data_IF_730340368895
#
_entry.id   IF_730340368895
#
_cell.length_a   1.000
_cell.length_b   1.000
_cell.length_c   1.000
_cell.angle_alpha   90.00
_cell.angle_beta   90.00
_cell.angle_gamma   90.00
#
_symmetry.space_group_name_H-M   'P 1'
#
loop_
_entity.id
_entity.type
_entity.pdbx_description
1 polymer ?
#
# COMPACT_ATOMS: atom_id res chain seq x y z
N UNK A 1 73.77 -30.31 55.87
CA UNK A 1 72.68 -30.82 54.66
C UNK A 1 71.56 -29.76 55.09
N UNK A 2 71.58 -28.89 54.07
CA UNK A 2 70.43 -27.47 53.52
C UNK A 2 69.72 -27.75 52.59
N UNK A 3 68.57 -27.94 53.35
CA UNK A 3 67.55 -28.03 51.50
C UNK A 3 66.87 -26.79 51.30
N UNK A 4 67.10 -26.80 50.24
CA UNK A 4 66.50 -25.24 50.12
C UNK A 4 65.12 -25.51 49.09
N UNK A 5 64.00 -24.67 49.50
CA UNK A 5 62.50 -25.11 49.25
C UNK A 5 62.60 -23.54 47.82
N UNK A 6 62.62 -24.07 46.87
CA UNK A 6 62.12 -23.28 45.70
C UNK A 6 60.67 -22.89 45.95
N UNK A 7 60.15 -21.48 46.13
CA UNK A 7 58.98 -21.67 45.77
C UNK A 7 58.46 -21.24 44.87
N UNK A 8 58.04 -22.42 43.82
CA UNK A 8 57.37 -21.61 42.48
C UNK A 8 56.51 -20.34 42.79
N UNK A 9 56.39 -19.71 42.54
CA UNK A 9 55.52 -18.47 42.00
C UNK A 9 54.76 -18.89 41.17
N UNK A 10 53.48 -19.51 41.00
CA UNK A 10 52.91 -19.44 39.61
C UNK A 10 51.96 -18.12 39.57
N UNK A 11 52.44 -17.84 38.73
CA UNK A 11 51.66 -16.50 38.16
C UNK A 11 49.97 -16.59 37.33
N UNK A 12 49.07 -16.45 37.85
CA UNK A 12 47.67 -16.72 37.49
C UNK A 12 47.58 -16.19 36.14
N UNK A 13 47.31 -16.59 34.99
CA UNK A 13 47.10 -16.00 33.79
C UNK A 13 45.95 -14.79 34.07
N UNK A 14 45.91 -13.56 33.63
CA UNK A 14 45.40 -12.58 33.49
C UNK A 14 44.04 -12.86 32.43
N UNK A 15 43.00 -12.91 33.28
CA UNK A 15 41.74 -12.74 33.01
C UNK A 15 41.54 -12.18 31.13
N UNK A 16 41.03 -13.31 30.20
CA UNK A 16 40.93 -13.12 29.19
C UNK A 16 39.84 -11.72 28.82
N UNK A 17 40.03 -10.97 27.95
CA UNK A 17 39.01 -10.01 27.75
C UNK A 17 38.80 -10.24 26.40
N UNK A 18 37.05 -10.48 25.90
CA UNK A 18 36.79 -10.18 24.95
C UNK A 18 36.37 -8.79 24.42
N UNK A 19 36.87 -8.22 23.51
CA UNK A 19 37.00 -6.99 22.90
C UNK A 19 35.93 -7.33 21.96
N UNK A 20 34.72 -6.62 21.47
CA UNK A 20 34.07 -7.22 20.23
C UNK A 20 34.37 -5.38 19.68
N UNK A 21 34.28 -5.05 18.59
CA UNK A 21 34.48 -3.75 17.51
C UNK A 21 33.45 -3.33 17.79
N UNK A 22 33.28 -1.63 17.83
CA UNK A 22 32.35 -0.96 18.16
C UNK A 22 31.87 -0.99 16.62
N UNK A 23 30.83 -0.72 16.26
CA UNK A 23 30.61 -0.81 14.36
C UNK A 23 29.85 0.57 14.91
N UNK A 24 29.90 1.59 14.06
CA UNK A 24 28.83 2.66 13.67
C UNK A 24 27.48 1.86 13.27
N UNK A 25 26.25 2.25 13.70
CA UNK A 25 24.98 1.73 13.46
C UNK A 25 24.06 3.07 13.18
N UNK A 26 23.83 3.00 11.89
CA UNK A 26 22.58 4.26 11.79
C UNK A 26 21.39 3.98 12.34
N UNK A 27 20.57 4.24 13.57
CA UNK A 27 19.40 3.41 13.85
C UNK A 27 19.10 4.73 13.52
N UNK A 28 17.82 4.29 12.13
CA UNK A 28 16.83 5.07 11.67
C UNK A 28 15.45 4.80 12.53
N UNK A 29 15.08 6.01 12.83
CA UNK A 29 13.76 6.00 13.29
C UNK A 29 12.74 5.42 12.02
N UNK A 30 11.73 4.34 12.15
CA UNK A 30 10.64 4.10 11.47
C UNK A 30 9.65 3.86 12.22
N UNK A 31 8.72 3.86 11.64
CA UNK A 31 6.93 4.13 11.88
C UNK A 31 6.70 3.38 11.25
N UNK A 32 5.50 2.51 11.45
CA UNK A 32 4.94 1.45 11.28
C UNK A 32 3.43 1.63 10.78
N UNK A 33 2.29 1.45 10.10
CA UNK A 33 1.00 2.10 9.89
C UNK A 33 0.65 1.40 8.92
N UNK A 34 -0.53 1.53 8.85
CA UNK A 34 -1.76 0.59 8.02
C UNK A 34 -2.74 1.48 6.59
N UNK A 35 -2.36 1.39 5.82
CA UNK A 35 -3.73 1.48 4.38
C UNK A 35 -4.40 0.79 3.53
N UNK A 36 -5.28 1.25 3.22
CA UNK A 36 -6.09 0.45 2.27
C UNK A 36 -5.29 0.97 0.80
N UNK A 37 -4.87 -0.36 0.03
CA UNK A 37 -4.76 0.24 -1.26
C UNK A 37 -6.12 0.77 -2.37
N UNK A 38 -5.84 1.81 -3.09
CA UNK A 38 -6.44 2.08 -3.91
C UNK A 38 -5.78 2.27 -5.34
N UNK A 39 -6.91 1.93 -6.05
CA UNK A 39 -6.72 2.81 -7.59
C UNK A 39 -6.24 4.26 -7.59
N UNK A 40 -5.54 4.22 -8.55
CA UNK A 40 -4.72 5.92 -8.82
C UNK A 40 -5.73 6.64 -9.42
N UNK A 41 -6.43 6.14 -10.64
CA UNK A 41 -7.51 6.45 -10.78
C UNK A 41 -9.29 6.12 -10.97
N UNK A 42 -9.80 6.20 -10.40
CA UNK A 42 -11.25 5.17 -10.39
C UNK A 42 -12.10 5.87 -10.41
N UNK A 43 -13.74 5.29 -11.37
CA UNK A 43 -14.52 5.66 -11.66
C UNK A 43 -15.71 4.18 -11.60
N UNK A 44 -16.91 4.96 -10.62
CA UNK A 44 -17.65 3.96 -10.76
C UNK A 44 -19.19 4.55 -11.77
N UNK A 45 -20.14 3.76 -12.21
CA UNK A 45 -21.00 3.95 -13.31
C UNK A 45 -21.65 3.14 -12.69
N UNK A 46 -23.52 3.60 -12.65
CA UNK A 46 -24.87 2.90 -12.47
C UNK A 46 -25.47 2.94 -13.42
N UNK A 47 -25.55 1.49 -14.18
CA UNK A 47 -26.26 1.53 -15.02
C UNK A 47 -27.98 0.41 -14.02
N UNK A 48 -28.15 0.74 -15.12
CA UNK A 48 -29.84 -0.62 -14.57
C UNK A 48 -29.69 -1.64 -16.21
N UNK A 49 -29.55 -2.82 -15.19
CA UNK A 49 -29.50 -3.91 -16.10
C UNK A 49 -29.98 -4.12 -17.61
N UNK A 50 -31.31 -3.74 -17.35
CA UNK A 50 -32.75 -4.11 -17.99
C UNK A 50 -31.99 -3.01 -19.64
N UNK A 51 -31.46 -1.29 -19.23
CA UNK A 51 -31.01 -1.20 -20.48
C UNK A 51 -29.67 -1.35 -21.19
N UNK A 52 -29.09 -2.23 -20.46
CA UNK A 52 -27.91 -2.61 -21.10
C UNK A 52 -27.87 -3.83 -22.83
N UNK A 53 -27.66 -3.46 -23.67
CA UNK A 53 -27.64 -4.06 -24.49
C UNK A 53 -26.08 -5.08 -25.33
N UNK A 54 -26.60 -6.18 -25.05
CA UNK A 54 -25.35 -7.21 -25.36
C UNK A 54 -25.08 -8.38 -23.92
N UNK A 55 -23.81 -8.65 -24.19
CA UNK A 55 -23.34 -9.42 -23.51
C UNK A 55 -23.04 -8.49 -22.18
N UNK A 56 -23.16 -8.98 -20.99
CA UNK A 56 -22.37 -8.46 -19.88
C UNK A 56 -21.71 -9.20 -19.27
N UNK A 57 -21.00 -9.70 -19.99
CA UNK A 57 -19.47 -10.20 -19.51
C UNK A 57 -18.15 -9.27 -19.79
N UNK A 58 -18.45 -8.20 -19.43
CA UNK A 58 -17.04 -7.52 -19.00
C UNK A 58 -16.32 -7.46 -18.10
N UNK A 59 -16.49 -7.91 -16.72
CA UNK A 59 -16.03 -8.64 -16.16
C UNK A 59 -14.21 -8.90 -15.89
N UNK A 60 -13.24 -7.91 -15.19
CA UNK A 60 -12.13 -8.10 -15.62
C UNK A 60 -11.16 -7.70 -16.84
N UNK A 61 -12.31 -6.74 -17.75
CA UNK A 61 -11.52 -6.29 -19.21
C UNK A 61 -11.04 -5.45 -19.11
N UNK A 62 -9.94 -5.55 -19.66
CA UNK A 62 -8.51 -3.98 -19.99
C UNK A 62 -9.74 -3.36 -21.16
N UNK A 63 -9.54 -2.47 -20.54
CA UNK A 63 -10.05 -1.35 -21.87
C UNK A 63 -9.26 -0.12 -21.90
N UNK A 64 -9.31 0.56 -23.30
CA UNK A 64 -8.22 1.68 -24.09
C UNK A 64 -9.00 2.60 -23.38
N UNK A 65 -8.71 4.19 -23.28
CA UNK A 65 -9.03 5.35 -23.16
C UNK A 65 -10.22 5.55 -24.52
N UNK A 66 -11.64 6.11 -24.60
CA UNK A 66 -12.40 6.53 -25.41
C UNK A 66 -13.24 4.67 -25.79
N UNK A 67 -12.48 3.59 -25.18
CA UNK A 67 -13.40 2.59 -25.40
C UNK A 67 -14.53 2.67 -24.49
N UNK A 68 -15.78 1.80 -25.48
CA UNK A 68 -17.21 1.68 -24.75
C UNK A 68 -16.95 0.35 -24.10
N UNK A 69 -17.62 0.71 -22.62
CA UNK A 69 -17.59 -0.30 -21.67
C UNK A 69 -18.95 -1.10 -21.90
N UNK A 70 -19.95 -0.76 -21.95
CA UNK A 70 -21.22 -1.05 -22.27
C UNK A 70 -22.22 -0.16 -22.81
N UNK A 71 -22.81 -0.92 -24.22
CA UNK A 71 -24.09 -0.09 -25.05
C UNK A 71 -25.82 -0.25 -24.12
N UNK A 72 -26.02 0.87 -24.34
CA UNK A 72 -26.96 1.19 -23.63
C UNK A 72 -28.18 1.43 -24.45
N UNK A 73 -29.59 1.34 -23.92
CA UNK A 73 -30.56 0.76 -25.13
C UNK A 73 -31.19 2.26 -25.50
N UNK A 74 -30.59 3.73 -25.43
CA UNK A 74 -30.68 4.93 -25.53
C UNK A 74 -29.82 5.48 -26.73
N UNK A 75 -29.16 4.59 -27.07
CA UNK A 75 -27.64 4.95 -27.89
C UNK A 75 -26.62 5.69 -26.57
N UNK A 76 -26.65 6.00 -25.98
CA UNK A 76 -26.21 6.22 -24.89
C UNK A 76 -25.10 4.91 -24.35
N UNK A 77 -23.41 5.16 -24.48
CA UNK A 77 -22.77 3.99 -24.45
C UNK A 77 -22.07 5.00 -23.57
N UNK A 78 -21.75 4.03 -21.97
CA UNK A 78 -20.51 4.04 -21.24
C UNK A 78 -19.21 4.07 -21.80
N UNK A 79 -18.35 5.30 -21.86
CA UNK A 79 -16.81 4.88 -22.16
C UNK A 79 -16.00 5.14 -21.62
N UNK A 80 -14.80 4.53 -22.37
CA UNK A 80 -13.80 4.64 -20.99
C UNK A 80 -13.18 6.10 -20.63
N UNK A 81 -13.18 6.86 -19.92
CA UNK A 81 -12.22 8.50 -19.37
C UNK A 81 -11.09 7.94 -19.40
N UNK A 82 -10.26 6.92 -18.91
CA UNK A 82 -8.86 6.28 -18.96
C UNK A 82 -8.71 4.93 -19.31
N UNK A 83 -7.68 4.58 -19.76
CA UNK A 83 -7.58 3.38 -19.64
C UNK A 83 -7.46 2.47 -17.95
N UNK A 84 -7.49 1.23 -17.84
CA UNK A 84 -7.85 0.67 -17.12
C UNK A 84 -8.67 -0.82 -16.75
N UNK A 85 -8.66 -1.73 -16.03
CA UNK A 85 -9.48 -2.23 -15.72
C UNK A 85 -11.06 -2.46 -15.18
N UNK A 86 -12.08 -3.17 -15.57
CA UNK A 86 -13.03 -3.31 -15.62
C UNK A 86 -13.49 -4.31 -14.41
N UNK A 87 -14.13 -3.57 -13.45
CA UNK A 87 -15.17 -4.28 -12.08
C UNK A 87 -16.30 -4.08 -12.13
N UNK A 88 -17.08 -5.10 -11.74
CA UNK A 88 -18.55 -5.20 -11.56
C UNK A 88 -19.28 -5.53 -10.37
N UNK A 89 -20.36 -5.02 -10.12
CA UNK A 89 -20.87 -5.38 -8.93
C UNK A 89 -22.21 -5.30 -8.64
N UNK A 90 -22.95 -6.11 -8.35
CA UNK A 90 -24.59 -6.75 -8.45
C UNK A 90 -24.95 -5.42 -7.18
N UNK A 91 -25.84 -4.88 -7.27
CA UNK A 91 -26.69 -4.16 -6.44
C UNK A 91 -27.88 -5.42 -6.04
N UNK A 92 -27.91 -5.74 -4.18
CA UNK A 92 -28.69 -6.71 -3.85
C UNK A 92 -29.99 -5.84 -4.09
N UNK A 93 -31.24 -7.25 -4.11
CA UNK A 93 -32.65 -6.92 -4.35
C UNK A 93 -33.00 -5.85 -3.02
N UNK A 94 -33.93 -5.36 -2.87
CA UNK A 94 -34.14 -4.31 -1.72
C UNK A 94 -33.31 -3.24 -1.28
N UNK A 95 -31.81 -2.90 -1.83
CA UNK A 95 -31.43 -1.54 -1.77
C UNK A 95 -31.73 -0.80 -2.97
N UNK A 96 -31.91 0.23 -2.50
CA UNK A 96 -32.51 1.94 -3.63
C UNK A 96 -31.90 1.40 -5.27
N UNK A 97 -32.93 0.78 -5.90
CA UNK A 97 -32.43 0.20 -7.79
C UNK A 97 -32.51 -1.31 -7.44
N UNK A 98 -33.26 -1.64 -7.13
CA UNK A 98 -33.33 -3.57 -7.50
C UNK A 98 -32.54 -3.12 -8.96
N UNK A 99 -31.93 -4.39 -9.51
CA UNK A 99 -31.89 -4.34 -10.87
C UNK A 99 -30.36 -3.59 -11.52
N UNK A 100 -30.11 -2.86 -10.60
CA UNK A 100 -29.01 -2.12 -11.29
C UNK A 100 -27.27 -2.56 -10.91
N UNK A 101 -26.33 -2.22 -11.86
CA UNK A 101 -25.04 -3.06 -12.06
C UNK A 101 -24.19 -1.50 -11.69
N UNK A 102 -22.94 -2.00 -10.89
CA UNK A 102 -21.97 -1.19 -10.43
C UNK A 102 -21.39 -1.59 -11.29
N UNK A 103 -20.55 -0.53 -12.20
CA UNK A 103 -19.43 -0.78 -13.17
C UNK A 103 -18.18 0.13 -12.19
N UNK A 104 -17.56 -0.20 -12.20
CA UNK A 104 -16.04 0.52 -11.71
C UNK A 104 -14.96 0.27 -13.19
N UNK A 105 -14.19 1.24 -13.23
CA UNK A 105 -13.33 1.35 -14.06
C UNK A 105 -11.84 1.99 -13.84
N UNK A 106 -10.90 1.33 -13.22
CA UNK A 106 -9.64 1.26 -12.35
C UNK A 106 -8.41 1.43 -13.13
N UNK A 107 -7.73 2.46 -12.95
CA UNK A 107 -6.20 2.44 -13.36
C UNK A 107 -5.69 1.87 -12.55
N UNK A 108 -5.19 0.32 -12.75
CA UNK A 108 -4.26 0.36 -11.80
C UNK A 108 -2.96 -0.13 -11.93
N UNK A 109 -2.22 0.76 -13.11
CA UNK A 109 -0.43 0.85 -13.24
C UNK A 109 -0.14 1.52 -12.15
N UNK A 110 -0.77 2.43 -10.97
CA UNK A 110 -0.12 2.55 -9.51
C UNK A 110 -1.06 2.56 -8.65
N UNK A 111 -0.86 2.06 -7.61
CA UNK A 111 -1.55 2.08 -6.05
C UNK A 111 -1.19 3.50 -5.73
N UNK A 112 -2.10 3.71 -4.62
CA UNK A 112 -1.84 4.21 -3.57
C UNK A 112 -2.48 3.96 -2.36
N UNK A 113 -2.03 4.69 -1.69
CA UNK A 113 -2.20 4.16 0.26
C UNK A 113 -2.09 5.21 0.67
N UNK A 114 -3.52 5.80 1.15
CA UNK A 114 -3.64 6.98 2.09
C UNK A 114 -3.40 6.39 3.37
N UNK A 115 -2.23 6.56 4.63
CA UNK A 115 -2.00 6.36 5.85
C UNK A 115 -1.79 7.34 6.65
N UNK A 116 -2.41 7.33 7.85
CA UNK A 116 -2.12 8.28 9.30
C UNK A 116 -0.74 8.49 9.50
N UNK A 117 -0.39 9.05 10.06
CA UNK A 117 1.02 9.33 10.77
C UNK A 117 0.80 9.84 12.11
N UNK A 118 1.26 9.93 12.98
CA UNK A 118 1.19 10.39 13.85
C UNK A 118 1.65 11.88 14.21
N UNK A 119 1.20 12.79 14.77
CA UNK A 119 1.83 14.30 14.82
C UNK A 119 3.08 14.54 14.88
N UNK A 120 3.49 13.90 15.79
CA UNK A 120 4.96 13.86 16.39
C UNK A 120 5.78 13.48 15.36
N UNK A 121 5.83 13.03 13.91
CA UNK A 121 6.65 12.91 12.99
C UNK A 121 6.62 13.59 11.98
N UNK A 122 5.75 14.86 11.95
CA UNK A 122 5.51 15.98 10.94
C UNK A 122 6.96 16.54 10.80
N UNK A 123 7.78 16.54 11.66
CA UNK A 123 8.97 17.33 10.90
C UNK A 123 9.73 16.47 10.32
N UNK A 124 9.50 15.29 10.25
CA UNK A 124 10.40 14.91 9.17
C UNK A 124 9.74 13.80 8.19
N UNK A 125 8.12 13.85 8.45
CA UNK A 125 7.59 13.58 6.78
C UNK A 125 7.18 14.26 5.95
N UNK A 126 8.28 14.18 4.78
CA UNK A 126 7.96 14.75 3.57
C UNK A 126 8.39 14.03 2.26
N UNK A 127 7.68 14.73 1.47
CA UNK A 127 7.35 14.42 -0.27
C UNK A 127 8.69 13.49 -0.63
N UNK A 128 8.54 12.04 -1.20
CA UNK A 128 9.88 11.39 -1.54
C UNK A 128 10.52 10.76 -0.67
N UNK A 129 10.12 10.55 0.19
CA UNK A 129 10.66 9.56 1.50
C UNK A 129 9.86 8.33 0.45
N UNK A 130 10.76 7.20 0.90
CA UNK A 130 11.07 6.23 0.79
C UNK A 130 9.85 5.18 1.78
N UNK A 131 8.82 4.72 1.10
CA UNK A 131 8.20 3.25 2.06
C UNK A 131 8.43 2.01 1.80
N UNK A 132 8.85 1.17 2.67
CA UNK A 132 8.45 0.05 2.04
C UNK A 132 7.25 -0.89 3.13
N UNK A 133 6.51 -1.54 1.47
CA UNK A 133 4.81 -1.41 1.92
C UNK A 133 4.79 -3.32 1.56
N UNK A 134 4.20 -4.16 2.87
CA UNK A 134 4.42 -5.30 2.61
C UNK A 134 2.88 -5.66 3.05
N UNK A 135 1.89 -6.80 2.16
CA UNK A 135 0.78 -7.52 2.35
C UNK A 135 1.34 -8.96 3.12
N UNK A 136 0.33 -9.28 3.76
CA UNK A 136 0.24 -10.92 4.10
C UNK A 136 -0.07 -11.75 3.58
N UNK A 137 -0.29 -11.31 1.81
CA UNK A 137 -0.88 -12.63 0.66
C UNK A 137 0.45 -12.26 -0.04
N UNK A 138 1.51 -11.55 -0.06
CA UNK A 138 2.89 -11.94 -0.47
C UNK A 138 3.80 -11.86 0.25
N UNK A 139 4.82 -12.94 -0.44
CA UNK A 139 5.59 -13.30 1.01
C UNK A 139 7.27 -11.97 0.58
N UNK A 140 7.10 -11.17 -0.13
CA UNK A 140 7.83 -9.63 -0.64
C UNK A 140 6.72 -8.34 -0.45
N UNK A 141 8.42 -7.53 0.23
CA UNK A 141 7.33 -6.12 -0.06
C UNK A 141 7.61 -5.01 -0.99
N UNK A 142 7.04 -4.38 -1.56
CA UNK A 142 7.06 -3.29 -2.32
C UNK A 142 8.10 -2.22 -1.87
N UNK A 143 8.35 -1.63 -3.01
CA UNK A 143 9.16 -0.23 -2.56
C UNK A 143 8.14 0.94 -3.41
N UNK A 144 7.97 1.99 -1.99
CA UNK A 144 6.84 2.98 -2.57
C UNK A 144 7.73 3.99 -2.25
N UNK A 145 6.86 5.33 -2.33
CA UNK A 145 7.48 6.65 -1.84
C UNK A 145 6.19 7.64 -1.39
N UNK A 146 6.39 8.44 -0.62
CA UNK A 146 5.58 9.36 0.37
C UNK A 146 4.96 10.46 -1.01
N UNK A 147 4.51 10.45 -1.59
CA UNK A 147 3.74 11.58 -3.11
C UNK A 147 3.35 12.77 -2.55
N UNK A 148 2.60 12.94 -1.15
CA UNK A 148 1.44 13.99 -0.77
C UNK A 148 1.77 13.89 0.58
N UNK A 149 1.73 14.65 1.20
CA UNK A 149 1.55 14.92 2.51
C UNK A 149 0.75 16.13 2.98
N UNK A 150 -0.73 15.95 4.05
CA UNK A 150 -1.76 16.83 4.38
C UNK A 150 -1.00 18.25 4.55
N UNK A 151 -1.43 19.60 4.21
CA UNK A 151 -0.96 20.40 4.92
C UNK A 151 -2.18 20.38 7.24
N UNK A 152 -2.42 19.73 6.77
CA UNK A 152 -3.03 19.75 8.21
C UNK A 152 -3.06 18.49 8.89
N UNK A 153 -2.95 18.60 10.40
CA UNK A 153 -3.57 17.57 10.83
C UNK A 153 -4.86 17.50 11.76
N UNK A 154 -5.87 16.14 11.78
CA UNK A 154 -6.67 15.56 12.14
C UNK A 154 -6.53 16.02 13.25
N UNK A 155 -7.21 17.02 14.25
CA UNK A 155 -7.27 17.46 15.77
C UNK A 155 -7.96 15.80 16.21
N UNK A 156 -8.71 15.05 15.88
CA UNK A 156 -9.59 14.19 16.45
C UNK A 156 -8.97 13.23 16.59
N UNK A 157 -7.66 12.57 15.53
CA UNK A 157 -6.80 11.64 15.60
C UNK A 157 -5.66 11.84 15.85
N UNK A 158 -4.93 12.91 16.29
CA UNK A 158 -3.58 13.53 16.40
C UNK A 158 -2.48 13.08 15.35
N UNK A 159 -2.95 12.61 13.56
CA UNK A 159 -2.74 12.43 12.83
C UNK A 159 -2.29 12.76 11.25
N UNK A 160 -1.42 12.56 11.01
CA UNK A 160 -1.61 13.92 9.51
C UNK A 160 -1.61 12.73 8.15
N UNK A 161 -2.50 13.07 7.35
CA UNK A 161 -2.75 12.22 6.17
C UNK A 161 -1.22 11.96 5.18
N UNK A 162 -1.13 11.09 5.24
CA UNK A 162 0.67 10.92 4.06
C UNK A 162 -0.41 9.97 3.04
N UNK A 163 0.34 10.38 1.47
CA UNK A 163 -0.09 9.51 0.35
C UNK A 163 0.70 8.94 -0.36
N UNK A 164 1.06 7.27 -0.28
CA UNK A 164 1.98 6.58 -0.34
C UNK A 164 1.50 6.19 -1.77
N UNK A 165 2.62 6.19 -3.19
CA UNK A 165 2.97 5.70 -4.76
C UNK A 165 3.61 4.75 -4.44
N UNK A 166 2.33 3.88 -5.14
CA UNK A 166 3.25 2.07 -5.43
C UNK A 166 3.39 1.92 -7.13
N UNK A 167 4.43 1.78 -7.57
CA UNK A 167 4.59 0.72 -9.08
C UNK A 167 3.62 -0.28 -9.13
N UNK A 168 2.59 -0.63 -9.76
CA UNK A 168 1.88 -1.58 -9.43
C UNK A 168 1.70 -2.26 -11.20
N UNK A 169 2.67 -1.95 -12.24
CA UNK A 169 3.16 -2.31 -13.74
C UNK A 169 2.82 -3.77 -13.75
N UNK A 170 2.75 -4.51 -12.73
CA UNK A 170 2.54 -5.87 -12.71
C UNK A 170 1.22 -6.61 -12.04
N UNK A 171 0.52 -5.53 -11.55
CA UNK A 171 -0.96 -5.77 -11.56
C UNK A 171 -1.17 -6.64 -10.20
N UNK A 172 -0.04 -6.50 -9.55
CA UNK A 172 -0.24 -8.06 -8.37
C UNK A 172 -1.05 -7.26 -6.75
N UNK A 173 -1.16 -5.96 -6.91
CA UNK A 173 -1.78 -4.99 -5.68
C UNK A 173 -3.17 -4.60 -6.35
N UNK A 174 -4.54 -5.35 -5.73
CA UNK A 174 -5.75 -5.50 -6.02
C UNK A 174 -6.46 -4.06 -5.02
N UNK A 175 -7.15 -3.21 -5.33
CA UNK A 175 -7.73 -2.04 -4.90
C UNK A 175 -8.33 -2.91 -3.59
N UNK A 176 -8.64 -2.20 -2.11
CA UNK A 176 -9.18 -2.95 -0.92
C UNK A 176 -8.31 -3.41 -0.06
N UNK A 177 -7.12 -3.89 -0.97
CA UNK A 177 -6.40 -5.01 0.61
C UNK A 177 -5.71 -4.03 1.23
N UNK A 178 -5.72 -4.09 2.63
CA UNK A 178 -4.98 -3.70 3.85
C UNK A 178 -3.60 -3.66 3.27
N UNK A 179 -3.18 -2.81 3.46
CA UNK A 179 -1.07 -2.70 3.27
C UNK A 179 -0.43 -2.44 4.57
N UNK A 180 0.37 -2.72 5.13
CA UNK A 180 1.22 -2.06 5.77
C UNK A 180 2.30 -1.41 5.14
N UNK A 181 2.50 -0.36 5.97
CA UNK A 181 3.43 0.68 5.50
C UNK A 181 4.82 0.62 6.60
N UNK A 182 5.75 0.64 6.27
CA UNK A 182 7.01 1.07 7.20
C UNK A 182 7.95 2.25 6.50
#
# INVERSE_FOLDING_TARGET
IGLHFKKKFSVRPAPGVIVTAVEKSNFYKSIETFGTAIAQNSKTYRVKKDDIIGNLNIENRFVKKDEIIVSLKNDENIIADFQGKVGTREIAQGVLGSNSLIITLDDLKKIVIDIKVPENYVSVLKNGLKAEISNSAFNKSFSGKIESVSSRVDPSTRSILARVVIDNSKFKIIPGQLMTVK
#
